data_IF_931067699164
#
_entry.id   IF_931067699164
#
_cell.length_a   1.000
_cell.length_b   1.000
_cell.length_c   1.000
_cell.angle_alpha   90.00
_cell.angle_beta   90.00
_cell.angle_gamma   90.00
#
_symmetry.space_group_name_H-M   'P 1'
#
loop_
_entity.id
_entity.type
_entity.pdbx_description
1 polymer ?
#
# COMPACT_ATOMS: atom_id res chain seq x y z
N UNK A 1 -9.25 -18.09 -5.06
CA UNK A 1 -10.97 -18.06 -5.08
C UNK A 1 -11.38 -16.53 -5.46
N UNK A 2 -12.36 -17.04 -6.66
CA UNK A 2 -13.07 -15.70 -6.88
C UNK A 2 -14.25 -15.16 -5.93
N UNK A 3 -13.99 -13.78 -5.44
CA UNK A 3 -15.21 -13.28 -4.68
C UNK A 3 -15.08 -12.20 -4.81
N UNK A 4 -15.82 -11.02 -4.21
CA UNK A 4 -15.98 -10.11 -4.45
C UNK A 4 -15.33 -8.91 -3.47
N UNK A 5 -14.31 -7.90 -4.14
CA UNK A 5 -13.44 -7.53 -3.85
C UNK A 5 -14.11 -5.95 -2.97
N UNK A 6 -13.57 -6.08 -1.49
CA UNK A 6 -14.15 -4.89 -0.89
C UNK A 6 -13.95 -3.50 -1.00
N UNK A 7 -12.72 -3.55 -2.03
CA UNK A 7 -12.22 -2.25 -2.05
C UNK A 7 -13.00 -1.57 -3.54
N UNK A 8 -12.74 -2.66 -4.59
CA UNK A 8 -13.68 -1.43 -5.76
C UNK A 8 -14.88 -2.61 -6.04
N UNK A 9 -15.31 -3.90 -5.16
CA UNK A 9 -16.19 -4.29 -5.64
C UNK A 9 -17.13 -4.96 -6.64
N UNK A 10 -16.04 -4.65 -7.65
CA UNK A 10 -15.21 -6.08 -8.28
C UNK A 10 -15.31 -7.73 -8.14
N UNK A 11 -15.89 -8.49 -8.51
CA UNK A 11 -15.45 -9.84 -8.97
C UNK A 11 -14.18 -10.48 -9.16
N UNK A 12 -13.25 -10.72 -8.44
CA UNK A 12 -11.73 -10.61 -9.39
C UNK A 12 -11.35 -12.32 -8.26
N UNK A 13 -10.24 -12.59 -8.53
CA UNK A 13 -9.38 -13.32 -7.26
C UNK A 13 -8.91 -12.34 -6.22
N UNK A 14 -9.18 -12.85 -5.17
CA UNK A 14 -8.98 -12.81 -3.90
C UNK A 14 -7.43 -12.77 -3.40
N UNK A 15 -6.50 -12.33 -3.53
CA UNK A 15 -5.12 -12.74 -3.04
C UNK A 15 -4.76 -12.54 -1.66
N UNK A 16 -5.46 -11.61 -1.09
CA UNK A 16 -5.46 -10.99 0.78
C UNK A 16 -6.60 -10.60 0.95
N UNK A 17 -6.73 -11.34 2.80
CA UNK A 17 -7.90 -10.11 3.72
C UNK A 17 -7.02 -8.98 4.29
N UNK A 18 -7.71 -8.20 4.32
CA UNK A 18 -7.14 -7.03 4.81
C UNK A 18 -8.31 -6.54 6.10
N UNK A 19 -7.89 -6.74 7.85
CA UNK A 19 -8.92 -6.50 8.14
C UNK A 19 -10.06 -7.57 8.14
N UNK A 20 -10.01 -8.77 7.58
CA UNK A 20 -10.87 -9.75 7.45
C UNK A 20 -11.41 -9.65 6.26
N UNK A 21 -11.30 -8.51 5.58
CA UNK A 21 -12.46 -8.19 4.01
C UNK A 21 -11.40 -8.13 3.12
N UNK A 22 -11.71 -9.23 1.82
CA UNK A 22 -11.33 -9.78 0.96
C UNK A 22 -11.02 -8.08 -0.10
N UNK A 23 -9.29 -8.72 -0.49
CA UNK A 23 -9.11 -7.88 -1.27
C UNK A 23 -8.48 -8.57 -2.47
N UNK A 24 -8.60 -7.80 -3.87
CA UNK A 24 -7.66 -8.11 -5.33
C UNK A 24 -6.63 -7.86 -5.15
N UNK A 25 -5.53 -8.24 -6.07
CA UNK A 25 -4.49 -8.24 -6.01
C UNK A 25 -4.19 -6.34 -6.22
N UNK A 26 -4.98 -5.90 -7.48
CA UNK A 26 -4.47 -4.66 -8.00
C UNK A 26 -5.00 -3.16 -6.76
N UNK A 27 -6.20 -3.71 -5.78
CA UNK A 27 -6.21 -2.88 -4.68
C UNK A 27 -5.19 -2.85 -3.47
N UNK A 28 -4.53 -4.11 -3.74
CA UNK A 28 -3.81 -4.85 -2.14
C UNK A 28 -2.20 -3.69 -2.76
N UNK A 29 -1.75 -4.20 -3.86
CA UNK A 29 -0.74 -3.13 -4.52
C UNK A 29 -0.87 -1.75 -4.60
N UNK A 30 -1.84 -1.34 -4.93
CA UNK A 30 -2.19 0.36 -5.25
C UNK A 30 -1.94 0.79 -3.03
N UNK A 31 -2.55 -0.12 -2.42
CA UNK A 31 -2.57 0.62 -1.22
C UNK A 31 -0.96 0.09 -0.56
N UNK A 32 -0.06 -0.92 -1.22
CA UNK A 32 0.84 -1.22 -0.29
C UNK A 32 1.92 -0.04 -1.23
N UNK A 33 1.51 0.57 -2.30
CA UNK A 33 2.72 1.41 -3.49
C UNK A 33 2.33 2.86 -2.67
N UNK A 34 0.85 3.57 -2.09
CA UNK A 34 1.32 4.72 -1.17
C UNK A 34 1.75 4.50 0.05
N UNK A 35 2.27 3.14 0.64
CA UNK A 35 2.84 3.10 1.65
C UNK A 35 4.35 3.12 1.37
N UNK A 36 4.88 2.23 0.42
CA UNK A 36 6.10 2.89 -0.24
C UNK A 36 6.84 4.23 -0.48
N UNK A 37 5.29 4.42 -1.23
CA UNK A 37 5.90 6.16 -1.44
C UNK A 37 6.08 7.03 -0.24
N UNK A 38 4.99 7.12 0.63
CA UNK A 38 5.23 7.49 1.57
C UNK A 38 6.67 7.30 2.59
N UNK A 39 6.67 6.20 2.81
CA UNK A 39 8.22 5.70 3.23
C UNK A 39 9.20 5.91 3.06
N UNK A 40 9.25 6.05 1.64
CA UNK A 40 10.78 6.59 0.73
C UNK A 40 10.62 8.48 1.29
N UNK A 41 9.54 9.05 1.00
CA UNK A 41 9.54 10.48 1.45
C UNK A 41 9.80 10.33 2.57
N UNK A 42 9.64 9.85 3.96
CA UNK A 42 10.52 10.00 5.18
C UNK A 42 12.00 9.99 5.23
N UNK A 43 12.15 9.28 4.42
CA UNK A 43 13.53 8.23 3.97
C UNK A 43 14.43 9.68 4.03
N UNK A 44 13.56 10.55 2.56
CA UNK A 44 14.15 11.74 1.83
C UNK A 44 14.62 13.06 3.38
N UNK A 45 13.34 12.38 3.59
CA UNK A 45 13.80 14.30 4.91
C UNK A 45 14.67 13.64 5.94
N UNK A 46 14.66 12.70 5.99
CA UNK A 46 15.92 11.72 7.27
C UNK A 46 17.13 12.27 6.51
N UNK A 47 17.39 12.03 5.44
CA UNK A 47 18.45 12.76 5.04
C UNK A 47 19.48 13.60 4.59
N UNK A 48 18.03 14.72 4.59
CA UNK A 48 18.36 16.36 4.79
C UNK A 48 18.39 17.22 6.14
N UNK A 49 18.58 16.18 6.64
CA UNK A 49 18.45 16.57 8.51
C UNK A 49 20.33 16.67 9.19
N UNK A 50 20.84 15.31 8.53
CA UNK A 50 21.98 15.20 8.22
C UNK A 50 23.10 16.51 8.00
N UNK A 51 22.13 16.83 7.09
CA UNK A 51 23.62 17.85 6.11
C UNK A 51 23.20 19.28 6.56
N UNK A 52 22.72 19.76 7.36
CA UNK A 52 22.82 20.78 8.42
C UNK A 52 23.48 20.95 9.74
N UNK A 53 24.18 20.22 9.76
CA UNK A 53 24.96 19.76 11.07
C UNK A 53 26.35 19.91 11.48
N UNK A 54 26.45 20.38 9.94
CA UNK A 54 28.06 20.41 9.55
C UNK A 54 28.89 21.83 9.05
#
# INVERSE_FOLDING_TARGET
>A
MECKCAKCGEVREIVCRVDGEPWCEECLYKALGLILDKALGLIEEAKQAKHEAD
#
